data_IF_265233911139
#
_entry.id   IF_265233911139
#
_cell.length_a   1.000
_cell.length_b   1.000
_cell.length_c   1.000
_cell.angle_alpha   90.00
_cell.angle_beta   90.00
_cell.angle_gamma   90.00
#
_symmetry.space_group_name_H-M   'P 1'
#
loop_
_entity.id
_entity.type
_entity.pdbx_description
1 polymer ?
#
# COMPACT_ATOMS: atom_id res chain seq x y z
N UNK A 1 49.28 -7.31 -31.32
CA UNK A 1 48.50 -6.48 -31.54
C UNK A 1 47.48 -6.69 -30.33
N UNK A 2 47.88 -5.78 -29.13
CA UNK A 2 47.28 -6.40 -28.25
C UNK A 2 45.54 -5.66 -27.96
N UNK A 3 44.85 -6.64 -27.68
CA UNK A 3 43.34 -5.59 -27.59
C UNK A 3 43.59 -5.51 -26.18
N UNK A 4 43.75 -4.52 -25.63
CA UNK A 4 42.97 -4.52 -24.15
C UNK A 4 41.71 -4.11 -24.14
N UNK A 5 40.81 -4.86 -23.55
CA UNK A 5 39.14 -5.08 -23.40
C UNK A 5 39.27 -4.53 -21.86
N UNK A 6 39.09 -2.87 -22.14
CA UNK A 6 38.79 -1.80 -21.31
C UNK A 6 37.54 -2.52 -20.06
N UNK A 7 37.98 -3.25 -19.23
CA UNK A 7 36.69 -3.55 -18.77
C UNK A 7 35.93 -1.84 -17.59
N UNK A 8 35.20 -1.03 -17.89
CA UNK A 8 34.61 -0.65 -17.48
C UNK A 8 34.30 -0.82 -15.61
N UNK A 9 35.30 -0.97 -14.73
CA UNK A 9 34.81 -0.86 -13.71
C UNK A 9 34.51 0.69 -12.49
N UNK A 10 33.27 1.10 -13.30
CA UNK A 10 32.83 1.83 -12.34
C UNK A 10 31.08 2.06 -12.63
N UNK A 11 30.37 1.34 -12.31
CA UNK A 11 28.68 2.08 -12.54
C UNK A 11 28.26 0.75 -11.44
N UNK A 12 28.23 0.22 -10.16
CA UNK A 12 27.65 -0.34 -9.06
C UNK A 12 26.93 0.52 -8.01
N UNK A 13 26.78 1.56 -8.69
CA UNK A 13 25.73 2.40 -8.00
C UNK A 13 24.13 2.88 -8.93
N UNK A 14 23.94 2.02 -9.74
CA UNK A 14 22.47 2.61 -10.52
C UNK A 14 21.21 2.44 -9.43
N UNK A 15 21.18 3.27 -8.63
CA UNK A 15 19.80 2.81 -7.89
C UNK A 15 18.64 3.95 -8.75
N UNK A 16 17.62 3.36 -8.76
CA UNK A 16 16.27 4.43 -9.70
C UNK A 16 15.11 5.01 -8.97
N UNK A 17 15.67 6.42 -8.59
CA UNK A 17 14.51 7.42 -8.72
C UNK A 17 13.48 7.23 -9.45
N UNK A 18 12.09 6.76 -9.42
CA UNK A 18 11.09 6.58 -10.14
C UNK A 18 10.18 7.58 -9.98
N UNK A 19 10.27 8.55 -11.27
CA UNK A 19 8.88 9.80 -11.49
C UNK A 19 8.53 9.36 -12.86
N UNK A 20 6.70 9.45 -12.30
CA UNK A 20 5.46 9.05 -13.14
C UNK A 20 5.20 10.71 -13.31
N UNK A 21 5.23 11.16 -14.24
CA UNK A 21 4.39 12.45 -14.41
C UNK A 21 3.22 12.48 -15.78
N UNK A 22 2.17 12.88 -15.12
CA UNK A 22 0.80 12.64 -15.77
C UNK A 22 0.02 11.73 -16.79
N UNK A 23 0.50 10.68 -15.51
CA UNK A 23 0.65 8.89 -15.94
C UNK A 23 -1.38 8.74 -16.61
N UNK A 24 -1.37 8.34 -17.35
CA UNK A 24 -3.30 8.66 -17.87
C UNK A 24 -2.98 6.97 -18.58
N UNK A 25 -4.10 5.94 -18.34
CA UNK A 25 -4.11 5.01 -19.12
C UNK A 25 -5.81 4.76 -18.89
N UNK A 26 -5.91 4.20 -20.27
CA UNK A 26 -7.56 3.87 -21.28
C UNK A 26 -7.26 2.21 -21.60
N UNK A 27 -8.22 1.29 -21.28
CA UNK A 27 -8.08 -0.01 -22.09
C UNK A 27 -9.27 0.33 -23.17
N UNK A 28 -9.92 1.46 -23.50
CA UNK A 28 -10.56 2.23 -24.24
C UNK A 28 -10.04 2.91 -25.37
N UNK A 29 -10.83 2.72 -27.04
CA UNK A 29 -9.82 3.24 -27.92
C UNK A 29 -10.34 4.84 -28.01
N UNK A 30 -11.41 5.21 -27.30
CA UNK A 30 -12.15 6.45 -27.10
C UNK A 30 -12.83 6.23 -25.45
N UNK A 31 -12.45 7.22 -24.58
CA UNK A 31 -12.71 7.85 -23.76
C UNK A 31 -13.80 9.19 -23.55
N UNK A 32 -15.00 9.11 -23.39
CA UNK A 32 -15.96 9.88 -23.35
C UNK A 32 -16.19 10.22 -21.76
N UNK A 33 -15.78 9.27 -20.66
CA UNK A 33 -16.13 9.58 -19.52
C UNK A 33 -15.08 9.58 -18.24
N UNK A 34 -15.27 9.64 -17.21
CA UNK A 34 -14.07 9.46 -16.21
C UNK A 34 -13.77 7.72 -15.62
N UNK A 35 -14.97 7.16 -16.01
CA UNK A 35 -14.82 5.94 -15.59
C UNK A 35 -14.11 5.22 -16.59
N UNK A 36 -13.64 5.82 -17.85
CA UNK A 36 -12.99 4.92 -18.96
C UNK A 36 -11.90 4.87 -18.69
N UNK A 37 -11.21 5.76 -17.84
CA UNK A 37 -9.93 5.32 -17.43
C UNK A 37 -9.67 4.46 -16.23
N UNK A 38 -8.35 4.09 -16.41
CA UNK A 38 -8.20 2.61 -15.70
C UNK A 38 -6.76 3.85 -14.52
N UNK A 39 -6.36 4.64 -15.32
CA UNK A 39 -5.57 5.67 -14.34
C UNK A 39 -5.79 7.10 -14.78
N UNK A 40 -5.93 8.32 -13.96
CA UNK A 40 -6.22 9.68 -14.27
C UNK A 40 -5.22 10.45 -13.93
N UNK A 41 -4.11 10.88 -14.68
CA UNK A 41 -2.69 12.16 -14.10
C UNK A 41 -2.59 11.52 -13.16
N UNK A 42 -1.42 10.32 -13.06
CA UNK A 42 -0.98 10.05 -11.72
C UNK A 42 0.40 10.63 -11.65
N UNK A 43 0.41 11.14 -10.74
CA UNK A 43 2.22 11.92 -10.72
C UNK A 43 2.43 11.15 -9.21
N UNK A 44 3.86 10.65 -9.47
CA UNK A 44 4.70 10.06 -8.18
C UNK A 44 5.74 10.47 -8.44
N UNK A 45 6.89 10.79 -7.36
CA UNK A 45 8.25 10.85 -7.33
C UNK A 45 8.63 9.79 -6.13
N UNK A 46 9.20 8.82 -6.17
CA UNK A 46 9.89 7.52 -5.51
C UNK A 46 11.39 8.15 -5.42
N UNK A 47 11.73 8.04 -4.36
CA UNK A 47 13.27 8.41 -4.28
C UNK A 47 13.72 6.52 -4.48
N UNK A 48 15.08 6.84 -4.24
CA UNK A 48 15.61 5.37 -4.80
C UNK A 48 16.23 5.04 -3.24
N UNK A 49 15.84 3.26 -3.42
CA UNK A 49 16.27 2.82 -2.41
C UNK A 49 15.13 2.39 -1.56
N UNK A 50 13.81 3.67 -1.78
CA UNK A 50 12.61 3.33 -0.39
C UNK A 50 11.82 2.12 -0.78
N UNK A 51 11.10 1.91 0.33
CA UNK A 51 9.84 0.79 0.12
C UNK A 51 8.97 1.14 0.00
N UNK A 52 8.04 1.24 -1.23
CA UNK A 52 6.67 2.03 -1.40
C UNK A 52 5.23 0.70 -1.59
N UNK A 53 4.30 1.36 -1.17
CA UNK A 53 3.17 0.53 -1.27
C UNK A 53 2.09 0.94 -1.90
N UNK A 54 1.47 0.14 -3.21
CA UNK A 54 -0.06 0.30 -3.57
C UNK A 54 -0.90 0.03 -3.24
N UNK A 55 -1.48 1.04 -2.20
CA UNK A 55 -2.79 0.46 -1.53
C UNK A 55 -4.26 0.88 -2.31
N UNK A 56 -4.99 0.25 -1.84
CA UNK A 56 -6.55 0.70 -2.71
C UNK A 56 -7.54 -0.59 -3.03
N UNK A 57 -8.80 -0.28 -3.24
CA UNK A 57 -9.99 -1.39 -2.93
C UNK A 57 -9.41 -2.37 -4.59
N UNK A 58 -9.93 -2.98 -5.03
CA UNK A 58 -9.83 -3.92 -6.07
C UNK A 58 -9.85 -3.19 -7.32
N UNK A 59 -10.10 -3.54 -8.21
CA UNK A 59 -10.21 -2.35 -9.34
C UNK A 59 -9.86 -0.66 -9.55
N UNK A 60 -9.23 -0.46 -8.29
CA UNK A 60 -8.69 1.04 -8.74
C UNK A 60 -7.41 1.12 -9.47
N UNK A 61 -6.63 0.79 -10.41
CA UNK A 61 -5.77 0.70 -10.88
C UNK A 61 -4.17 0.12 -10.46
N UNK A 62 -4.36 -0.24 -9.32
CA UNK A 62 -2.86 -0.59 -8.80
C UNK A 62 -1.93 -1.63 -10.14
N UNK A 63 -2.46 -2.70 -10.06
CA UNK A 63 -1.99 -3.80 -11.44
C UNK A 63 -1.81 -2.81 -12.73
N UNK A 64 -3.04 -2.28 -13.10
CA UNK A 64 -2.16 -0.92 -14.18
C UNK A 64 -1.22 -0.55 -14.25
N UNK A 65 -1.08 0.19 -13.05
CA UNK A 65 0.09 1.46 -12.81
C UNK A 65 1.48 0.54 -12.93
N UNK A 66 1.43 -0.71 -11.83
CA UNK A 66 2.31 -1.31 -11.94
C UNK A 66 2.77 -2.50 -13.35
N UNK A 67 1.38 -2.72 -13.91
CA UNK A 67 2.13 -3.25 -15.58
C UNK A 67 3.01 -2.13 -16.68
N UNK A 68 2.15 -0.66 -16.39
CA UNK A 68 3.23 0.71 -16.95
C UNK A 68 4.28 0.81 -16.44
N UNK A 69 4.34 0.82 -14.77
CA UNK A 69 6.30 0.91 -14.43
C UNK A 69 6.72 -0.13 -15.14
N UNK A 70 6.80 -1.32 -15.10
CA UNK A 70 7.36 -2.60 -15.33
C UNK A 70 7.59 -2.64 -16.70
N UNK A 71 6.49 -1.74 -17.52
CA UNK A 71 6.95 -1.98 -19.24
C UNK A 71 6.17 -2.94 -19.99
N UNK A 72 5.64 -3.74 -19.05
CA UNK A 72 4.40 -4.65 -20.18
C UNK A 72 2.81 -3.85 -20.18
N UNK A 73 2.81 -2.80 -20.12
CA UNK A 73 1.80 -1.84 -20.85
C UNK A 73 2.58 -0.83 -20.65
N UNK A 74 1.99 0.06 -22.14
CA UNK A 74 2.14 1.32 -22.72
C UNK A 74 1.18 2.28 -21.64
N UNK A 75 1.03 3.68 -21.10
CA UNK A 75 0.18 4.41 -20.64
C UNK A 75 -0.11 4.61 -21.94
N UNK A 76 -1.43 5.35 -21.94
CA UNK A 76 -2.20 6.40 -22.85
C UNK A 76 -1.27 7.88 -23.14
N UNK A 77 -1.29 8.22 -21.64
CA UNK A 77 -0.73 9.57 -21.46
C UNK A 77 0.81 9.40 -20.68
N UNK A 78 1.33 10.48 -20.87
CA UNK A 78 2.27 10.74 -19.54
C UNK A 78 3.86 10.08 -19.92
N UNK A 79 4.54 10.47 -18.79
CA UNK A 79 6.27 9.77 -18.89
C UNK A 79 6.29 9.34 -17.51
N UNK A 80 7.43 8.15 -18.09
CA UNK A 80 7.71 7.29 -16.54
C UNK A 80 9.40 7.51 -17.21
N UNK A 81 10.20 8.22 -15.73
CA UNK A 81 11.42 8.20 -15.54
C UNK A 81 11.72 7.47 -14.74
N UNK A 82 13.02 6.94 -15.14
CA UNK A 82 14.42 6.19 -14.18
C UNK A 82 15.43 6.94 -13.83
N UNK A 83 15.88 7.25 -13.15
CA UNK A 83 17.07 8.57 -12.60
C UNK A 83 16.86 9.85 -14.25
N UNK A 84 15.86 10.13 -14.03
CA UNK A 84 15.75 11.09 -15.05
C UNK A 84 15.98 10.98 -16.54
N UNK A 85 15.56 9.68 -16.97
CA UNK A 85 15.67 9.00 -18.68
C UNK A 85 14.51 8.26 -18.43
N UNK A 86 13.94 8.69 -19.54
CA UNK A 86 12.64 8.61 -20.11
C UNK A 86 12.67 7.28 -20.26
N UNK A 87 11.72 6.10 -19.48
CA UNK A 87 11.68 4.81 -19.84
C UNK A 87 10.29 3.97 -20.23
N UNK A 88 9.81 5.03 -20.94
CA UNK A 88 7.72 5.39 -21.19
C UNK A 88 7.64 4.21 -22.52
N UNK A 89 8.67 4.18 -23.45
CA UNK A 89 8.31 2.83 -24.30
C UNK A 89 9.34 2.02 -24.68
N UNK A 90 9.84 1.87 -23.32
CA UNK A 90 11.15 0.89 -23.05
C UNK A 90 10.59 -0.73 -22.38
N UNK A 91 10.91 -1.79 -23.03
CA UNK A 91 10.04 -2.88 -22.63
C UNK A 91 11.26 -3.88 -20.97
N UNK A 92 10.08 -4.84 -20.37
CA UNK A 92 10.84 -5.01 -18.76
C UNK A 92 12.46 -5.28 -18.64
N UNK A 93 12.90 -5.68 -20.04
CA UNK A 93 14.52 -6.17 -19.66
C UNK A 93 14.98 -5.20 -19.81
N UNK A 94 15.03 -4.28 -21.06
CA UNK A 94 15.52 -2.55 -21.06
C UNK A 94 15.24 -1.79 -19.80
N UNK A 95 14.12 -1.95 -18.91
CA UNK A 95 14.09 -1.18 -17.50
C UNK A 95 14.90 -2.17 -16.46
N UNK A 96 15.53 -3.00 -16.62
CA UNK A 96 15.89 -4.13 -15.76
C UNK A 96 14.81 -4.47 -14.94
N UNK A 97 13.82 -4.80 -14.41
CA UNK A 97 13.08 -5.02 -13.38
C UNK A 97 13.07 -6.42 -13.08
N UNK A 98 12.75 -6.58 -11.57
CA UNK A 98 11.97 -8.28 -11.25
C UNK A 98 10.56 -7.89 -10.91
N UNK A 99 9.52 -8.31 -11.64
CA UNK A 99 8.44 -8.46 -10.61
C UNK A 99 8.06 -9.63 -10.66
N UNK A 100 7.45 -10.06 -9.50
CA UNK A 100 6.88 -11.16 -8.68
C UNK A 100 5.18 -10.95 -8.91
N UNK A 101 4.22 -11.92 -9.63
CA UNK A 101 2.90 -12.02 -10.28
C UNK A 101 2.02 -12.52 -8.79
N UNK A 102 0.53 -12.34 -8.92
CA UNK A 102 -0.47 -12.48 -7.82
C UNK A 102 -0.25 -14.37 -7.99
N UNK A 103 -0.35 -14.51 -9.31
CA UNK A 103 -0.07 -15.86 -9.25
C UNK A 103 0.92 -16.72 -9.40
N UNK A 104 1.59 -17.88 -8.97
CA UNK A 104 2.96 -18.23 -8.93
C UNK A 104 3.59 -18.49 -10.82
N UNK A 105 4.99 -18.05 -11.28
CA UNK A 105 5.11 -17.94 -12.18
C UNK A 105 6.07 -18.52 -12.03
N UNK A 106 6.30 -20.05 -12.27
CA UNK A 106 6.99 -21.31 -11.93
C UNK A 106 7.58 -22.15 -13.23
N UNK A 107 8.47 -22.98 -13.44
CA UNK A 107 8.72 -24.22 -14.16
C UNK A 107 8.31 -25.79 -13.12
N UNK A 108 6.73 -26.14 -13.47
CA UNK A 108 6.63 -26.98 -13.03
C UNK A 108 7.59 -28.49 -13.12
N UNK A 109 8.48 -28.60 -14.38
CA UNK A 109 8.74 -29.51 -14.62
C UNK A 109 10.73 -29.66 -13.91
N UNK A 110 10.54 -28.12 -13.21
CA UNK A 110 12.19 -27.87 -12.66
C UNK A 110 12.06 -27.97 -11.20
N UNK A 111 13.26 -28.53 -10.54
CA UNK A 111 13.48 -28.53 -9.04
C UNK A 111 13.20 -27.22 -8.48
N UNK A 112 12.98 -27.10 -7.46
CA UNK A 112 13.10 -25.54 -6.48
C UNK A 112 14.51 -24.85 -6.72
N UNK A 113 15.73 -25.55 -6.35
CA UNK A 113 16.58 -24.95 -6.76
C UNK A 113 16.96 -24.55 -8.22
N UNK A 114 16.59 -25.51 -9.22
CA UNK A 114 16.70 -24.64 -10.69
C UNK A 114 15.07 -23.54 -11.30
N UNK A 115 14.55 -24.08 -10.71
CA UNK A 115 13.76 -22.52 -10.57
C UNK A 115 14.16 -21.21 -10.10
N UNK A 116 14.71 -21.02 -9.08
CA UNK A 116 15.64 -20.26 -8.28
C UNK A 116 16.89 -19.77 -8.79
N UNK A 117 17.81 -20.77 -9.77
CA UNK A 117 18.92 -20.40 -9.96
C UNK A 117 18.37 -20.08 -11.65
N UNK A 118 17.57 -20.07 -12.32
CA UNK A 118 17.28 -20.15 -13.79
C UNK A 118 17.19 -18.57 -14.14
N UNK A 119 16.78 -17.54 -13.26
CA UNK A 119 17.18 -16.24 -13.41
C UNK A 119 18.32 -15.30 -13.32
N UNK A 120 19.42 -16.03 -12.61
CA UNK A 120 20.88 -15.96 -12.53
C UNK A 120 21.60 -16.57 -13.47
N UNK A 121 21.29 -17.64 -13.98
CA UNK A 121 21.92 -18.39 -14.83
C UNK A 121 21.82 -18.03 -16.44
N UNK A 122 20.45 -16.98 -16.40
CA UNK A 122 20.23 -16.36 -17.89
C UNK A 122 21.42 -15.05 -17.79
N UNK A 123 21.56 -14.72 -16.63
CA UNK A 123 22.54 -13.62 -16.16
C UNK A 123 24.14 -14.15 -16.44
N UNK A 124 24.10 -15.07 -16.50
CA UNK A 124 25.60 -15.47 -16.38
C UNK A 124 26.52 -15.52 -15.51
N UNK A 125 26.06 -15.96 -14.25
CA UNK A 125 26.48 -15.95 -12.81
C UNK A 125 26.91 -17.35 -13.09
N UNK A 126 28.55 -17.23 -12.27
CA UNK A 126 29.12 -18.23 -11.56
C UNK A 126 28.07 -18.95 -10.84
N UNK A 127 28.44 -21.05 -11.27
CA UNK A 127 27.84 -21.86 -10.22
C UNK A 127 27.74 -21.24 -8.30
N UNK A 128 29.51 -20.84 -8.12
CA UNK A 128 29.45 -20.28 -7.01
C UNK A 128 28.34 -19.59 -6.60
N UNK A 129 28.49 -18.63 -7.45
CA UNK A 129 27.67 -17.17 -6.72
C UNK A 129 26.19 -18.12 -6.77
N UNK A 130 25.58 -18.10 -7.80
CA UNK A 130 23.93 -18.83 -7.94
C UNK A 130 23.77 -19.92 -6.99
N UNK A 131 24.73 -20.39 -6.32
CA UNK A 131 24.55 -21.81 -4.88
C UNK A 131 24.45 -21.12 -3.94
N UNK A 132 25.36 -19.77 -3.91
CA UNK A 132 25.40 -19.11 -2.57
C UNK A 132 24.07 -18.10 -2.49
N UNK A 133 23.54 -17.40 -3.51
CA UNK A 133 22.35 -16.51 -3.50
C UNK A 133 21.00 -17.34 -3.46
N UNK A 134 20.72 -18.43 -4.24
CA UNK A 134 20.24 -19.85 -4.00
C UNK A 134 19.76 -20.33 -2.62
N UNK A 135 20.78 -20.57 -1.96
CA UNK A 135 20.47 -20.76 -0.40
C UNK A 135 20.06 -19.85 0.41
N UNK A 136 20.93 -18.66 0.55
CA UNK A 136 20.14 -17.64 0.90
C UNK A 136 18.89 -17.35 0.82
N UNK A 137 18.59 -17.31 0.01
CA UNK A 137 17.00 -16.53 -0.31
C UNK A 137 15.83 -18.60 -0.33
N UNK A 138 16.56 -19.63 -0.46
CA UNK A 138 16.06 -20.65 -0.11
C UNK A 138 15.66 -20.56 1.41
N UNK A 139 16.24 -20.57 2.07
CA UNK A 139 16.27 -20.30 3.74
C UNK A 139 15.51 -19.10 4.42
N UNK A 140 15.51 -17.78 3.68
CA UNK A 140 14.85 -16.89 4.33
C UNK A 140 13.14 -17.14 3.66
N UNK A 141 12.82 -18.12 2.67
CA UNK A 141 11.47 -18.61 2.24
C UNK A 141 10.60 -19.67 2.65
N UNK A 142 12.14 -20.57 3.57
CA UNK A 142 11.31 -21.81 4.46
C UNK A 142 11.32 -22.94 3.28
N UNK A 143 12.68 -22.82 2.08
CA UNK A 143 12.42 -23.59 1.06
C UNK A 143 13.37 -24.76 1.09
N UNK A 144 14.68 -24.47 1.85
CA UNK A 144 15.63 -25.72 1.42
C UNK A 144 15.85 -26.96 1.92
N UNK A 145 14.45 -27.34 2.65
CA UNK A 145 14.55 -29.21 2.76
C UNK A 145 13.71 -29.44 1.32
N UNK A 146 13.73 -28.37 0.34
CA UNK A 146 12.87 -28.71 -0.82
C UNK A 146 13.08 -28.41 -1.97
N UNK A 147 14.50 -28.34 -1.95
CA UNK A 147 15.29 -27.61 -3.22
C UNK A 147 15.72 -28.54 -3.98
N UNK A 148 15.54 -29.48 -4.04
CA UNK A 148 15.92 -31.29 -4.57
C UNK A 148 14.37 -31.37 -5.62
N UNK A 149 13.46 -31.22 -4.88
CA UNK A 149 11.83 -31.34 -4.90
C UNK A 149 11.68 -30.84 -6.36
N UNK A 150 10.44 -31.56 -7.24
CA UNK A 150 9.98 -30.83 -8.64
C UNK A 150 9.06 -30.00 -8.24
N UNK A 151 9.16 -28.86 -8.44
CA UNK A 151 7.84 -27.74 -8.23
C UNK A 151 5.97 -28.29 -8.69
N UNK A 152 6.21 -29.18 -9.05
CA UNK A 152 4.82 -29.96 -9.21
C UNK A 152 4.35 -30.10 -8.17
N UNK A 153 5.58 -31.06 -7.29
CA UNK A 153 4.64 -32.06 -6.11
C UNK A 153 4.68 -30.54 -4.56
N UNK A 154 4.57 -29.61 -4.78
CA UNK A 154 4.74 -28.51 -4.06
C UNK A 154 2.78 -27.98 -3.84
N UNK A 155 2.64 -27.26 -2.87
CA UNK A 155 1.40 -26.84 -2.36
C UNK A 155 1.27 -25.45 -3.50
N UNK A 156 0.24 -25.05 -3.12
CA UNK A 156 0.01 -23.40 -3.34
C UNK A 156 0.91 -22.40 -3.49
N UNK A 157 1.19 -22.57 -1.28
CA UNK A 157 2.05 -21.87 -0.90
C UNK A 157 3.65 -21.90 -1.44
N UNK A 158 3.87 -23.08 -1.27
CA UNK A 158 5.50 -23.44 -1.76
C UNK A 158 5.52 -23.16 -3.58
N UNK A 159 4.80 -23.19 -4.20
CA UNK A 159 4.86 -22.72 -5.52
C UNK A 159 4.77 -20.94 -5.47
N UNK A 160 3.92 -20.68 -4.36
CA UNK A 160 4.15 -19.06 -4.42
C UNK A 160 5.67 -18.48 -3.99
N UNK A 161 5.96 -19.38 -2.81
CA UNK A 161 7.47 -18.91 -2.36
C UNK A 161 8.28 -18.73 -3.50
N UNK A 162 8.59 -19.75 -3.89
CA UNK A 162 9.25 -20.18 -5.44
C UNK A 162 9.08 -18.90 -6.10
N UNK A 163 8.10 -18.87 -6.39
CA UNK A 163 7.84 -17.09 -7.78
C UNK A 163 8.26 -16.13 -6.56
N UNK A 164 8.19 -15.49 -5.38
CA UNK A 164 8.82 -14.70 -4.84
C UNK A 164 10.19 -15.04 -4.56
N UNK A 165 10.88 -16.37 -5.06
CA UNK A 165 12.20 -16.27 -4.72
C UNK A 165 12.77 -16.00 -5.70
N UNK A 166 12.28 -16.01 -7.50
CA UNK A 166 12.76 -16.06 -8.39
C UNK A 166 12.95 -14.41 -8.79
N UNK A 167 11.87 -13.72 -8.02
CA UNK A 167 12.11 -12.19 -8.29
C UNK A 167 13.14 -11.68 -7.14
N UNK A 168 13.24 -12.27 -6.22
CA UNK A 168 13.84 -11.68 -5.09
C UNK A 168 16.00 -12.14 -5.10
N UNK A 169 15.93 -13.46 -5.69
CA UNK A 169 17.14 -13.60 -6.23
C UNK A 169 18.04 -12.42 -7.23
N UNK A 170 17.66 -12.09 -8.12
CA UNK A 170 17.65 -10.90 -8.50
C UNK A 170 17.44 -9.30 -7.88
N UNK A 171 18.98 -9.63 -6.85
CA UNK A 171 19.10 -8.19 -6.01
C UNK A 171 19.72 -6.83 -6.71
N UNK A 172 20.45 -6.90 -8.00
CA UNK A 172 20.92 -6.45 -9.08
C UNK A 172 20.20 -5.59 -9.98
N UNK A 173 18.77 -5.69 -9.91
CA UNK A 173 17.95 -4.81 -10.56
C UNK A 173 17.37 -3.76 -10.37
N UNK A 174 17.12 -2.71 -11.20
CA UNK A 174 16.72 -1.34 -10.70
C UNK A 174 15.84 -1.29 -9.94
N UNK A 175 14.38 -1.71 -9.88
CA UNK A 175 13.36 -2.13 -8.91
C UNK A 175 12.44 -3.52 -8.50
N UNK A 176 12.30 -4.06 -7.48
CA UNK A 176 11.37 -5.14 -7.35
C UNK A 176 9.97 -5.13 -7.40
N UNK A 177 9.04 -5.15 -8.12
CA UNK A 177 8.09 -5.34 -7.57
C UNK A 177 6.80 -6.34 -7.25
N UNK A 178 5.96 -6.19 -6.86
CA UNK A 178 5.24 -6.98 -6.17
C UNK A 178 3.48 -7.34 -6.47
N UNK A 179 2.57 -7.74 -6.90
CA UNK A 179 1.71 -7.52 -7.26
C UNK A 179 0.88 -9.18 -6.44
N UNK A 180 0.63 -8.44 -5.28
CA UNK A 180 -0.29 -8.90 -4.34
C UNK A 180 0.46 -10.65 -4.15
N UNK A 181 1.53 -10.41 -3.69
CA UNK A 181 2.35 -11.63 -3.30
C UNK A 181 2.04 -12.94 -2.30
N UNK A 182 1.11 -12.10 -1.38
CA UNK A 182 1.01 -13.11 -0.17
C UNK A 182 -0.39 -13.52 -0.46
N UNK A 183 -1.54 -13.24 -1.63
CA UNK A 183 -2.76 -13.36 -1.18
C UNK A 183 -2.83 -15.06 -1.11
N UNK A 184 -2.11 -15.59 -1.59
CA UNK A 184 -2.85 -16.98 -1.57
C UNK A 184 -2.14 -17.83 0.17
N UNK A 185 -0.97 -17.19 0.21
CA UNK A 185 -0.05 -17.72 1.66
C UNK A 185 -0.98 -17.99 2.59
N UNK A 186 -0.91 -18.87 3.26
CA UNK A 186 -1.79 -18.52 5.16
C UNK A 186 -1.39 -17.43 5.77
N UNK A 187 -2.47 -16.77 6.67
CA UNK A 187 -2.05 -15.49 7.34
C UNK A 187 -1.28 -15.84 8.45
N UNK A 188 -1.08 -17.06 8.91
CA UNK A 188 -0.39 -16.98 9.62
C UNK A 188 1.48 -16.74 9.89
N UNK A 189 1.48 -17.59 7.57
CA UNK A 189 3.06 -17.47 7.57
C UNK A 189 3.01 -15.85 6.85
N UNK A 190 2.05 -14.77 6.81
CA UNK A 190 2.06 -13.69 5.67
C UNK A 190 3.08 -12.91 7.07
N UNK A 191 2.59 -12.79 8.04
CA UNK A 191 3.41 -12.37 8.93
C UNK A 191 4.66 -11.98 8.97
N UNK A 192 5.53 -13.44 9.16
CA UNK A 192 6.76 -13.62 9.21
C UNK A 192 7.63 -13.85 7.47
N UNK A 193 6.65 -13.60 6.15
CA UNK A 193 6.82 -13.57 5.33
C UNK A 193 7.39 -11.61 5.11
N UNK A 194 6.37 -11.04 5.04
CA UNK A 194 6.08 -9.75 5.09
C UNK A 194 7.42 -9.39 6.08
N UNK A 195 7.56 -9.74 7.05
CA UNK A 195 8.69 -9.38 8.28
C UNK A 195 10.02 -9.87 7.29
N UNK A 196 10.54 -11.07 6.69
CA UNK A 196 11.58 -11.21 6.20
C UNK A 196 11.84 -10.23 4.88
N UNK A 197 10.76 -10.19 4.11
CA UNK A 197 10.90 -9.18 2.96
C UNK A 197 11.34 -7.59 3.39
N UNK A 198 10.66 -7.58 4.63
CA UNK A 198 11.22 -6.08 5.23
C UNK A 198 12.78 -5.95 5.35
N UNK A 199 13.36 -7.03 6.11
CA UNK A 199 14.45 -7.18 6.58
C UNK A 199 15.20 -7.30 5.37
N UNK A 200 14.96 -8.29 3.95
CA UNK A 200 15.98 -8.16 2.88
C UNK A 200 15.82 -7.14 2.18
N UNK A 201 14.82 -6.04 2.07
CA UNK A 201 14.83 -4.87 1.95
C UNK A 201 15.57 -4.18 2.76
N UNK A 202 15.90 -4.05 3.77
CA UNK A 202 16.87 -3.21 4.67
C UNK A 202 18.53 -3.70 3.87
N UNK A 203 18.93 -4.64 3.81
CA UNK A 203 19.88 -5.66 3.62
C UNK A 203 20.21 -5.57 2.19
N UNK A 204 19.38 -5.19 1.09
CA UNK A 204 20.13 -5.04 -0.26
C UNK A 204 19.79 -3.66 -0.96
N UNK A 205 18.94 -2.59 -0.37
CA UNK A 205 18.76 -1.17 -0.26
C UNK A 205 18.25 -0.91 -1.49
N UNK A 206 17.02 -1.66 -2.33
CA UNK A 206 16.70 -1.56 -3.85
C UNK A 206 15.40 -0.76 -3.61
N UNK A 207 15.20 -0.39 -4.48
CA UNK A 207 13.62 0.03 -4.57
C UNK A 207 12.85 -1.05 -4.60
N UNK A 208 11.93 -0.97 -3.64
CA UNK A 208 10.77 -1.93 -3.75
C UNK A 208 8.61 -1.56 -3.92
N UNK A 209 8.66 -2.05 -4.73
CA UNK A 209 7.27 -1.37 -4.78
C UNK A 209 5.95 -2.70 -4.57
N UNK A 210 4.77 -2.91 -4.07
CA UNK A 210 4.27 -3.58 -3.20
C UNK A 210 2.88 -3.61 -3.54
N UNK A 211 2.40 -4.41 -4.25
CA UNK A 211 0.98 -3.81 -4.06
C UNK A 211 0.15 -4.57 -3.62
N UNK A 212 -0.74 -4.11 -3.15
CA UNK A 212 -1.95 -5.31 -1.48
C UNK A 212 -2.93 -4.13 -1.52
N UNK A 213 -4.25 -4.67 -1.35
CA UNK A 213 -5.67 -4.42 -1.05
C UNK A 213 -5.43 -4.77 0.42
N UNK A 214 -4.70 -5.10 1.17
CA UNK A 214 -4.49 -5.36 2.23
C UNK A 214 -3.99 -4.30 3.59
N UNK A 215 -4.24 -3.70 4.21
CA UNK A 215 -3.87 -2.38 4.94
C UNK A 215 -2.87 -2.72 5.75
N UNK A 216 -3.09 -4.19 6.36
CA UNK A 216 -1.73 -3.97 6.95
C UNK A 216 -0.31 -4.62 6.88
N UNK A 217 -0.66 -5.50 5.65
CA UNK A 217 0.32 -5.86 4.82
C UNK A 217 1.12 -4.42 3.95
N UNK A 218 0.51 -3.35 3.65
CA UNK A 218 0.65 -1.94 3.42
C UNK A 218 1.60 -0.89 4.63
N UNK A 219 0.72 -1.26 5.24
CA UNK A 219 1.47 -0.23 6.80
C UNK A 219 2.79 -0.60 7.30
N UNK A 220 2.93 -1.80 7.15
CA UNK A 220 3.76 -2.77 7.57
C UNK A 220 4.97 -2.85 7.32
N UNK A 221 5.24 -2.93 5.48
CA UNK A 221 6.06 -3.48 5.05
C UNK A 221 6.68 -1.92 4.06
N UNK A 222 6.05 -0.78 3.97
CA UNK A 222 6.51 -0.01 3.33
C UNK A 222 6.95 1.65 4.20
N UNK A 223 7.64 2.40 3.66
CA UNK A 223 8.22 3.46 4.06
C UNK A 223 7.15 4.68 3.83
N UNK A 224 6.39 4.58 2.65
CA UNK A 224 5.41 5.29 1.75
C UNK A 224 4.68 4.73 1.39
N UNK A 225 3.24 4.93 2.05
CA UNK A 225 2.04 4.14 1.16
C UNK A 225 1.44 5.28 -0.21
N UNK A 226 0.92 4.95 -1.03
CA UNK A 226 0.21 5.40 -1.84
C UNK A 226 -1.28 4.75 -2.02
N UNK A 227 -1.83 5.88 -1.95
CA UNK A 227 -3.43 5.45 -1.47
C UNK A 227 -4.11 6.00 -2.64
N UNK A 228 -4.96 4.59 -3.64
CA UNK A 228 -5.46 4.66 -4.57
C UNK A 228 -6.98 4.72 -4.61
N UNK A 229 -7.70 5.51 -5.40
CA UNK A 229 -9.00 5.32 -5.63
C UNK A 229 -8.94 5.87 -7.08
N UNK A 230 -10.50 5.01 -7.33
CA UNK A 230 -11.04 5.32 -9.19
C UNK A 230 -9.58 5.81 -9.95
N UNK A 231 -8.76 5.27 -10.17
CA UNK A 231 -7.51 5.77 -10.94
C UNK A 231 -6.80 6.85 -10.81
N UNK A 232 -7.16 7.02 -9.46
CA UNK A 232 -6.21 8.61 -8.92
C UNK A 232 -5.57 8.15 -7.94
N UNK A 233 -4.47 9.21 -7.11
CA UNK A 233 -3.90 8.97 -6.10
C UNK A 233 -4.56 9.98 -4.85
N UNK A 234 -5.21 9.70 -3.87
CA UNK A 234 -6.02 10.77 -3.21
C UNK A 234 -5.26 11.15 -2.16
N UNK A 235 -3.50 10.08 -1.70
CA UNK A 235 -3.31 10.78 -0.50
C UNK A 235 -1.47 9.65 -0.57
N UNK A 236 -0.69 10.31 -0.52
CA UNK A 236 0.73 9.34 -0.10
C UNK A 236 1.48 9.85 0.86
N UNK A 237 1.61 9.07 2.08
CA UNK A 237 2.23 9.38 3.12
C UNK A 237 2.78 8.29 3.83
N UNK A 238 3.59 8.37 5.06
CA UNK A 238 4.12 7.36 5.53
C UNK A 238 2.51 6.87 6.43
N UNK A 239 2.79 5.53 7.15
CA UNK A 239 1.68 4.65 7.62
C UNK A 239 1.36 5.51 8.78
N UNK A 240 2.13 6.37 9.59
CA UNK A 240 1.09 7.34 10.88
C UNK A 240 0.49 8.75 10.03
N UNK A 241 0.88 9.18 9.34
CA UNK A 241 0.28 10.30 8.56
C UNK A 241 -0.89 9.84 7.79
N UNK A 242 -1.26 8.81 7.05
CA UNK A 242 -1.66 8.37 6.84
C UNK A 242 -3.36 7.83 7.85
N UNK A 243 -2.69 7.51 9.07
CA UNK A 243 -3.89 7.17 10.14
C UNK A 243 -4.17 8.60 10.76
N UNK A 244 -2.95 9.35 11.23
CA UNK A 244 -3.76 10.41 11.83
C UNK A 244 -4.64 11.49 11.38
N UNK A 245 -3.86 11.67 9.98
CA UNK A 245 -3.95 13.14 9.06
C UNK A 245 -4.58 12.37 7.63
N UNK A 246 -5.42 11.75 7.36
CA UNK A 246 -6.09 11.37 6.58
C UNK A 246 -6.45 12.76 5.36
N UNK A 247 -6.14 12.73 4.52
CA UNK A 247 -6.82 14.43 3.39
C UNK A 247 -7.77 13.91 3.04
N UNK A 248 -8.18 12.35 2.95
CA UNK A 248 -9.65 12.60 1.79
C UNK A 248 -10.51 11.50 2.94
N UNK A 249 -11.76 11.84 3.09
CA UNK A 249 -12.88 10.79 3.30
C UNK A 249 -12.69 9.28 3.49
N UNK A 250 -12.26 9.02 1.85
CA UNK A 250 -12.07 7.68 1.31
C UNK A 250 -10.79 6.91 2.41
N UNK A 251 -9.66 8.00 2.68
CA UNK A 251 -8.38 7.39 3.06
C UNK A 251 -9.00 7.05 5.09
N UNK A 252 -9.77 8.22 5.19
CA UNK A 252 -10.05 8.12 6.94
C UNK A 252 -10.87 6.67 6.75
N UNK A 253 -11.76 6.38 5.95
CA UNK A 253 -13.02 5.02 6.26
C UNK A 253 -11.77 3.83 5.82
N UNK A 254 -10.92 4.01 4.73
CA UNK A 254 -10.45 2.63 4.28
C UNK A 254 -9.04 2.35 4.82
N UNK A 255 -8.77 3.23 5.56
CA UNK A 255 -7.11 2.95 6.68
C UNK A 255 -7.51 2.71 8.09
N UNK A 256 -7.78 1.63 8.78
CA UNK A 256 -8.50 1.53 10.19
C UNK A 256 -9.37 0.52 10.43
N UNK A 257 -9.21 0.09 11.30
CA UNK A 257 -10.95 -1.19 11.63
C UNK A 257 -10.71 -1.11 12.78
N UNK A 258 -12.50 -0.42 13.26
CA UNK A 258 -13.19 0.03 12.37
C UNK A 258 -12.43 1.28 11.54
N UNK A 259 -12.88 1.62 10.20
CA UNK A 259 -12.75 3.16 9.85
C UNK A 259 -13.27 4.33 10.65
N UNK A 260 -12.67 5.42 10.01
CA UNK A 260 -12.58 6.87 10.64
C UNK A 260 -14.56 6.77 10.43
N UNK A 261 -15.09 6.89 11.48
CA UNK A 261 -16.42 7.96 11.61
C UNK A 261 -16.27 9.55 10.54
N UNK A 262 -17.55 9.35 9.95
CA UNK A 262 -17.29 10.44 8.69
C UNK A 262 -18.75 10.81 9.20
N UNK A 263 -19.29 11.84 9.29
CA UNK A 263 -20.92 12.56 9.51
C UNK A 263 -21.12 13.86 9.00
N UNK A 264 -22.52 14.24 8.88
CA UNK A 264 -22.84 15.44 8.27
C UNK A 264 -22.57 16.19 9.23
N UNK A 265 -22.07 17.60 9.00
CA UNK A 265 -22.02 18.73 10.44
C UNK A 265 -22.07 20.41 9.05
N UNK A 266 -22.17 21.08 10.37
CA UNK A 266 -22.48 22.45 9.68
C UNK A 266 -20.86 23.53 10.32
N UNK A 267 -20.75 24.28 9.57
CA UNK A 267 -19.49 25.11 10.20
C UNK A 267 -20.26 26.51 10.16
N UNK A 268 -19.99 26.93 11.38
CA UNK A 268 -20.28 28.09 12.34
C UNK A 268 -19.49 28.94 12.93
N UNK A 269 -19.42 30.34 12.04
CA UNK A 269 -17.84 31.40 12.49
C UNK A 269 -16.84 30.74 12.38
N UNK A 270 -16.98 29.67 11.61
CA UNK A 270 -15.29 29.07 11.76
C UNK A 270 -14.95 27.79 11.98
N UNK A 271 -15.79 27.45 13.01
CA UNK A 271 -15.89 26.17 13.75
C UNK A 271 -16.98 25.08 13.47
N UNK A 272 -16.42 23.54 13.38
CA UNK A 272 -17.85 22.66 13.47
C UNK A 272 -18.80 22.33 14.79
N UNK A 273 -19.59 23.01 13.70
CA UNK A 273 -21.27 22.70 14.58
C UNK A 273 -21.75 21.31 14.16
N UNK A 274 -21.42 20.26 15.18
CA UNK A 274 -21.84 19.26 15.49
C UNK A 274 -22.84 18.49 16.52
N UNK A 275 -24.30 18.42 15.92
CA UNK A 275 -25.14 18.26 17.02
C UNK A 275 -25.67 18.86 18.07
N UNK A 276 -25.46 20.27 17.45
CA UNK A 276 -25.51 21.52 18.17
C UNK A 276 -24.48 22.26 19.20
N UNK A 277 -23.45 21.27 19.41
CA UNK A 277 -22.18 21.49 20.02
C UNK A 277 -21.05 22.53 19.34
N UNK A 278 -20.35 22.86 19.50
CA UNK A 278 -19.16 23.34 19.01
C UNK A 278 -18.04 22.21 19.34
N UNK A 279 -17.76 21.30 17.68
CA UNK A 279 -16.42 20.78 18.13
C UNK A 279 -14.90 21.45 18.19
N UNK A 280 -14.21 21.26 19.29
CA UNK A 280 -12.98 21.62 19.18
C UNK A 280 -11.84 21.22 17.87
N UNK A 281 -11.44 22.46 17.17
CA UNK A 281 -10.39 22.05 15.88
C UNK A 281 -8.98 22.54 15.82
N UNK A 282 -8.03 21.87 15.46
CA UNK A 282 -7.13 22.54 15.26
C UNK A 282 -6.94 23.47 14.49
N UNK A 283 -7.40 24.20 13.36
CA UNK A 283 -7.50 24.84 12.36
C UNK A 283 -8.82 25.58 12.73
N UNK A 284 -8.50 26.74 12.00
CA UNK A 284 -9.89 27.92 11.75
C UNK A 284 -10.20 27.81 10.34
N UNK A 285 -11.47 27.46 9.85
CA UNK A 285 -12.22 27.03 8.43
C UNK A 285 -12.65 28.73 8.16
N UNK A 286 -11.73 28.79 6.96
CA UNK A 286 -11.78 30.22 6.07
C UNK A 286 -13.25 29.52 5.27
N UNK A 287 -12.94 28.59 4.56
CA UNK A 287 -13.77 28.26 2.90
C UNK A 287 -14.73 27.66 3.45
N UNK A 288 -16.08 27.83 3.30
CA UNK A 288 -17.23 27.42 3.58
C UNK A 288 -18.15 26.80 2.59
N UNK A 289 -17.91 27.05 0.89
CA UNK A 289 -18.34 27.24 0.14
C UNK A 289 -18.11 25.75 -0.59
N UNK A 290 -18.73 24.67 0.19
CA UNK A 290 -18.76 22.90 -0.19
C UNK A 290 -20.16 22.91 -0.55
N UNK A 291 -20.50 21.67 -1.52
CA UNK A 291 -22.06 21.24 -1.24
C UNK A 291 -21.93 20.36 -0.45
N UNK A 292 -21.09 19.58 0.10
CA UNK A 292 -20.84 18.31 1.64
C UNK A 292 -20.01 18.75 2.55
N UNK A 293 -19.96 18.94 3.71
CA UNK A 293 -19.57 19.13 4.78
C UNK A 293 -19.43 18.39 5.90
N UNK A 294 -18.52 17.44 6.04
CA UNK A 294 -18.59 16.60 7.12
C UNK A 294 -17.32 16.74 7.95
N UNK A 295 -17.99 16.23 9.28
CA UNK A 295 -16.77 16.24 9.98
C UNK A 295 -16.11 14.54 10.51
N UNK A 296 -14.73 14.53 10.43
CA UNK A 296 -13.86 12.94 10.42
C UNK A 296 -13.47 12.86 11.70
N UNK A 297 -13.48 11.50 12.19
CA UNK A 297 -13.25 11.30 13.56
C UNK A 297 -12.84 9.79 13.74
N UNK A 298 -11.77 8.85 14.39
CA UNK A 298 -11.16 7.65 14.53
C UNK A 298 -12.03 7.30 15.93
N UNK A 299 -12.56 6.28 15.96
CA UNK A 299 -13.11 6.11 16.76
C UNK A 299 -12.57 5.45 17.83
N UNK A 300 -11.04 5.74 17.59
CA UNK A 300 -10.20 5.49 18.87
C UNK A 300 -9.40 6.89 19.37
N UNK A 301 -10.10 8.15 19.16
CA UNK A 301 -10.11 9.49 19.42
C UNK A 301 -10.86 9.96 19.88
N UNK A 302 -12.36 9.23 20.15
CA UNK A 302 -13.40 9.41 21.07
C UNK A 302 -13.30 8.52 21.89
N UNK A 303 -13.68 9.61 22.95
CA UNK A 303 -13.55 9.31 24.61
C UNK A 303 -15.22 9.32 25.28
N UNK A 304 -15.57 8.62 26.18
CA UNK A 304 -16.93 8.80 26.93
C UNK A 304 -16.59 10.19 27.91
N UNK A 305 -17.48 10.90 28.26
CA UNK A 305 -17.45 11.79 28.72
C UNK A 305 -19.02 12.68 29.92
N UNK A 306 -18.77 13.10 30.97
CA UNK A 306 -19.66 13.89 31.40
C UNK A 306 -20.57 14.77 30.85
N UNK A 307 -20.33 15.37 30.07
CA UNK A 307 -20.81 16.26 28.87
C UNK A 307 -19.72 16.18 27.52
N UNK A 308 -21.16 16.91 26.50
CA UNK A 308 -20.88 16.54 25.19
C UNK A 308 -21.51 15.91 24.12
N UNK A 309 -21.35 15.43 22.88
CA UNK A 309 -22.85 14.50 22.31
C UNK A 309 -23.09 13.69 22.66
N UNK A 310 -24.39 13.82 22.98
CA UNK A 310 -25.25 12.87 23.62
C UNK A 310 -25.75 11.70 22.48
N UNK A 311 -25.37 10.42 22.85
CA UNK A 311 -25.35 9.20 21.92
C UNK A 311 -26.26 7.88 22.78
N UNK A 312 -26.66 6.87 21.67
CA UNK A 312 -27.47 5.68 22.71
C UNK A 312 -27.04 4.63 22.31
N UNK A 313 -26.07 3.94 23.22
CA UNK A 313 -25.52 2.77 22.97
C UNK A 313 -26.00 1.68 22.55
N UNK A 314 -25.94 1.27 21.35
CA UNK A 314 -26.73 0.11 20.50
C UNK A 314 -25.93 -1.36 20.52
N UNK A 315 -24.60 -1.45 20.43
CA UNK A 315 -24.03 -3.05 20.92
C UNK A 315 -22.62 -2.66 21.40
N UNK A 316 -22.20 -3.42 22.04
CA UNK A 316 -20.98 -3.92 22.52
C UNK A 316 -20.26 -4.81 22.35
N UNK A 317 -18.98 -4.63 21.71
CA UNK A 317 -18.78 -6.28 20.88
C UNK A 317 -17.11 -5.87 21.93
N UNK A 318 -16.95 -7.03 22.38
CA UNK A 318 -15.52 -7.34 22.80
C UNK A 318 -14.69 -8.16 22.03
N UNK A 319 -13.88 -7.61 21.95
CA UNK A 319 -12.60 -8.40 20.84
C UNK A 319 -11.15 -9.04 22.04
N UNK A 320 -12.10 -9.08 23.41
CA UNK A 320 -10.84 -9.46 24.34
C UNK A 320 -9.34 -8.56 24.23
N UNK A 321 -8.86 -7.39 23.16
CA UNK A 321 -8.12 -6.60 23.13
C UNK A 321 -8.51 -5.20 23.08
N UNK A 322 -9.85 -4.73 23.01
CA UNK A 322 -10.40 -4.04 22.94
C UNK A 322 -11.88 -4.11 22.70
N UNK A 323 -12.74 -2.91 23.40
CA UNK A 323 -14.44 -3.30 22.84
C UNK A 323 -14.79 -2.09 21.83
N UNK A 324 -14.92 -2.45 20.78
CA UNK A 324 -15.82 -1.70 19.69
C UNK A 324 -17.19 -1.61 20.21
N UNK A 325 -18.13 -0.03 20.43
CA UNK A 325 -18.89 0.48 21.01
C UNK A 325 -19.50 0.95 19.99
N UNK A 326 -20.86 0.11 19.52
CA UNK A 326 -21.78 0.98 17.88
C UNK A 326 -22.48 1.76 18.80
N UNK A 327 -22.12 2.66 18.87
CA UNK A 327 -23.84 4.06 19.50
C UNK A 327 -23.93 5.26 17.96
N UNK A 328 -25.39 5.57 18.06
CA UNK A 328 -26.14 6.55 17.41
C UNK A 328 -26.37 7.58 18.05
N UNK A 329 -26.13 8.72 16.93
CA UNK A 329 -26.96 10.20 17.09
C UNK A 329 -27.88 10.38 16.56
N UNK A 330 -28.29 11.97 16.42
CA UNK A 330 -29.64 12.08 15.24
C UNK A 330 -28.44 12.39 13.78
N UNK A 331 -27.44 12.53 13.39
CA UNK A 331 -26.38 13.04 12.28
C UNK A 331 -26.01 11.58 11.91
N UNK A 332 -26.78 10.05 12.88
CA UNK A 332 -25.92 8.91 12.08
C UNK A 332 -25.18 8.01 13.33
N UNK A 333 -24.64 6.92 12.65
CA UNK A 333 -23.95 5.89 13.59
C UNK A 333 -22.63 6.27 13.91
N UNK A 334 -22.02 6.11 15.65
CA UNK A 334 -20.64 6.38 15.63
C UNK A 334 -20.36 5.10 16.43
N UNK A 335 -19.19 5.04 15.69
CA UNK A 335 -18.08 3.50 16.51
C UNK A 335 -17.01 4.28 17.31
N UNK A 336 -16.69 3.60 18.56
CA UNK A 336 -15.67 4.22 19.19
C UNK A 336 -14.89 2.82 19.94
N UNK A 337 -13.78 3.07 19.80
CA UNK A 337 -12.89 1.70 19.73
C UNK A 337 -12.03 2.06 21.53
N UNK A 338 -12.98 1.56 22.93
CA UNK A 338 -12.92 1.91 23.87
C UNK A 338 -11.75 0.68 24.04
N UNK A 339 -10.73 0.73 25.60
CA UNK A 339 -9.84 -0.25 26.07
C UNK A 339 -10.74 -1.48 26.47
N UNK A 340 -10.24 -2.73 26.53
CA UNK A 340 -10.98 -3.78 27.11
C UNK A 340 -11.27 -3.60 28.74
N UNK A 341 -10.66 -2.49 29.48
CA UNK A 341 -10.36 -2.43 30.75
C UNK A 341 -12.21 -0.92 30.65
N UNK A 342 -12.38 -0.66 30.14
CA UNK A 342 -13.10 0.29 30.07
C UNK A 342 -14.45 -0.12 29.93
N UNK A 343 -15.36 0.56 31.65
CA UNK A 343 -16.41 0.16 31.69
C UNK A 343 -17.15 0.94 30.63
N UNK A 344 -18.27 0.16 29.99
CA UNK A 344 -19.01 1.33 29.08
C UNK A 344 -20.31 1.50 29.78
N UNK A 345 -20.91 2.53 29.50
CA UNK A 345 -22.39 2.83 30.07
C UNK A 345 -23.24 2.56 29.22
N UNK A 346 -24.53 1.96 30.22
CA UNK A 346 -25.51 1.49 29.59
C UNK A 346 -26.66 2.14 28.66
N UNK A 347 -27.49 2.29 27.48
CA UNK A 347 -28.20 3.45 27.55
C UNK A 347 -27.98 4.49 26.66
N UNK A 348 -28.04 5.22 27.67
CA UNK A 348 -27.58 6.62 26.47
C UNK A 348 -26.31 6.91 27.23
N UNK A 349 -25.15 7.74 26.77
CA UNK A 349 -23.78 8.41 27.15
C UNK A 349 -23.86 9.70 26.54
N UNK A 350 -22.71 10.54 26.88
CA UNK A 350 -22.13 11.86 26.21
C UNK A 350 -20.58 10.58 25.85
N UNK A 351 -20.01 11.94 24.79
CA UNK A 351 -18.97 11.65 24.17
C UNK A 351 -18.55 12.87 23.82
N UNK A 352 -17.01 13.11 23.74
CA UNK A 352 -16.37 13.94 23.19
C UNK A 352 -14.78 13.23 22.02
N UNK A 353 -15.02 14.46 21.16
CA UNK A 353 -14.05 14.39 20.34
C UNK A 353 -12.60 15.10 20.38
N UNK A 354 -11.31 14.19 20.20
CA UNK A 354 -10.22 14.78 20.67
C UNK A 354 -9.87 15.34 19.37
N UNK A 355 -9.42 17.05 19.62
CA UNK A 355 -9.38 17.98 19.20
C UNK A 355 -8.37 17.78 18.30
N UNK A 356 -7.05 17.39 18.09
CA UNK A 356 -5.99 17.32 17.60
C UNK A 356 -6.69 16.23 16.21
N UNK A 357 -7.41 15.04 16.53
CA UNK A 357 -7.66 14.15 15.56
C UNK A 357 -8.98 14.21 14.75
N UNK A 358 -9.72 15.44 15.15
CA UNK A 358 -11.12 16.20 14.63
C UNK A 358 -10.93 17.14 13.59
N UNK A 359 -11.02 16.54 11.96
CA UNK A 359 -10.88 17.01 11.25
C UNK A 359 -12.41 16.96 10.31
N UNK A 360 -12.42 18.73 9.32
CA UNK A 360 -13.09 18.94 8.76
C UNK A 360 -12.74 18.60 7.18
N UNK A 361 -14.28 17.83 6.78
CA UNK A 361 -14.30 17.77 5.29
C UNK A 361 -14.78 18.32 4.65
N UNK A 362 -14.66 19.16 3.11
CA UNK A 362 -15.88 19.82 2.21
C UNK A 362 -15.24 18.79 0.88
N UNK A 363 -16.65 18.70 0.20
CA UNK A 363 -16.47 17.67 -1.30
C UNK A 363 -15.14 16.53 -1.09
N UNK A 364 -15.43 15.72 0.47
CA UNK A 364 -14.59 14.61 0.43
C UNK A 364 -12.99 14.87 0.98
N UNK A 365 -12.55 16.12 0.90
CA UNK A 365 -11.32 17.04 1.21
C UNK A 365 -11.23 17.28 2.46
N UNK A 366 -10.24 17.14 2.73
CA UNK A 366 -9.73 17.98 4.48
C UNK A 366 -9.90 19.80 4.20
N UNK A 367 -10.47 20.30 4.69
CA UNK A 367 -10.51 21.32 4.70
C UNK A 367 -9.55 22.21 5.98
N UNK A 368 -8.74 22.60 5.05
CA UNK A 368 -7.23 23.19 5.81
C UNK A 368 -7.16 24.68 6.03
#
# INVERSE_FOLDING_TARGET
>A
MNFYILIKTTDWLIMAKITLKKLSHSYLANQNNDSDWALRGVDIDWKDGGAYALLGPSGCGKTTLLNIISGLLKPTEGEILFDDKDVTTLNPVERDIAQIFQFPVIYDTMTVYDNLAFPLKNRGLSDTEIDSKVKEIAEMLELSSTLNNRASGLTADGKQKISLGRGLVRSDVNVIMFDEPLTVIDPHLKWVLRSKLKELHQKINRTMIYVTHDQIEALTFADQVVVMHEGQIVQTGTPVELFEKPKHTFVGHFIGSPGMNILPCEIKNGQINFEGKVLPTNTSIKKTNFSKIQVGIRPEFINFSNDGIQVKIKRVSDTGRHKVVDTECKSGNIKILASASTEIPTGSAHISFDQKYTYAYGDNWIIE
#
